data_IF_657018643353
#
_entry.id   IF_657018643353
#
_cell.length_a   1.000
_cell.length_b   1.000
_cell.length_c   1.000
_cell.angle_alpha   90.00
_cell.angle_beta   90.00
_cell.angle_gamma   90.00
#
_symmetry.space_group_name_H-M   'P 1'
#
loop_
_entity.id
_entity.type
_entity.pdbx_description
1 polymer ?
#
# COMPACT_ATOMS: atom_id res chain seq x y z
N UNK A 1 2.45 -18.08 32.56
CA UNK A 1 1.61 -17.53 32.16
C UNK A 1 2.08 -16.14 31.21
N UNK A 2 1.85 -16.10 30.06
CA UNK A 2 2.90 -15.16 29.15
C UNK A 2 2.45 -13.84 29.34
N UNK A 3 3.91 -12.93 29.67
CA UNK A 3 3.70 -11.66 29.41
C UNK A 3 2.83 -11.08 28.08
N UNK A 4 1.98 -10.43 28.77
CA UNK A 4 0.65 -10.28 27.27
C UNK A 4 1.37 -9.52 26.24
N UNK A 5 1.65 -10.03 25.01
CA UNK A 5 2.49 -8.97 24.08
C UNK A 5 2.37 -7.80 23.98
N UNK A 6 3.64 -6.82 24.66
CA UNK A 6 3.70 -5.78 24.62
C UNK A 6 3.39 -4.93 23.35
N UNK A 7 2.19 -3.94 23.35
CA UNK A 7 2.55 -3.29 22.63
C UNK A 7 3.42 -2.27 21.57
N UNK A 8 4.31 -2.80 21.51
CA UNK A 8 5.45 -1.98 20.45
C UNK A 8 5.34 -1.01 19.43
N UNK A 9 4.74 0.01 19.96
CA UNK A 9 4.44 0.88 18.63
C UNK A 9 5.48 1.21 17.72
N UNK A 10 6.92 0.91 17.83
CA UNK A 10 8.43 1.29 17.28
C UNK A 10 8.32 0.66 16.19
N UNK A 11 8.24 -0.23 15.78
CA UNK A 11 8.30 -1.08 14.24
C UNK A 11 7.66 -0.98 12.82
N UNK A 12 6.65 0.23 12.79
CA UNK A 12 6.06 1.44 11.96
C UNK A 12 7.03 1.49 10.50
N UNK A 13 7.38 0.64 9.35
CA UNK A 13 7.85 1.55 8.16
C UNK A 13 7.61 3.20 8.19
N UNK A 14 8.56 3.32 7.65
CA UNK A 14 8.25 4.63 7.03
C UNK A 14 7.24 5.02 5.74
N UNK A 15 5.99 5.69 5.86
CA UNK A 15 5.09 6.00 5.10
C UNK A 15 5.72 6.69 4.13
N UNK A 16 5.99 6.24 2.60
CA UNK A 16 6.34 7.13 1.80
C UNK A 16 4.86 8.24 1.03
N UNK A 17 6.02 9.10 0.98
CA UNK A 17 4.26 10.06 -0.18
C UNK A 17 3.64 9.50 -1.54
N UNK A 18 2.39 10.13 -1.87
CA UNK A 18 2.04 9.16 -2.80
C UNK A 18 3.04 9.47 -4.13
N UNK A 19 3.59 10.88 -4.39
CA UNK A 19 4.53 10.44 -5.65
C UNK A 19 5.52 9.56 -5.57
N UNK A 20 6.29 9.89 -4.28
CA UNK A 20 7.33 8.79 -3.85
C UNK A 20 7.10 7.87 -4.10
N UNK A 21 6.51 7.07 -3.75
CA UNK A 21 5.51 6.06 -3.92
C UNK A 21 5.18 5.45 -5.35
N UNK A 22 4.90 6.05 -6.32
CA UNK A 22 4.60 5.74 -7.59
C UNK A 22 6.13 5.52 -8.09
N UNK A 23 6.89 6.28 -8.16
CA UNK A 23 8.30 6.63 -8.39
C UNK A 23 8.81 5.78 -8.13
N UNK A 24 9.12 5.17 -6.98
CA UNK A 24 9.49 4.22 -6.24
C UNK A 24 9.04 2.80 -7.17
N UNK A 25 7.35 2.69 -7.36
CA UNK A 25 6.90 1.29 -7.78
C UNK A 25 7.40 1.32 -9.52
N UNK A 26 7.19 2.24 -9.85
CA UNK A 26 7.94 2.43 -11.58
C UNK A 26 8.99 1.78 -11.66
N UNK A 27 9.59 2.70 -11.33
CA UNK A 27 11.25 2.42 -11.21
C UNK A 27 11.81 0.97 -10.88
N UNK A 28 10.86 0.20 -9.52
CA UNK A 28 11.67 -1.16 -9.60
C UNK A 28 10.44 -1.98 -10.49
N UNK A 29 9.74 -1.62 -10.83
CA UNK A 29 9.08 -2.26 -12.39
C UNK A 29 9.92 -2.37 -13.54
N UNK A 30 10.60 -0.85 -14.00
CA UNK A 30 11.66 -0.90 -14.88
C UNK A 30 12.91 -1.88 -14.77
N UNK A 31 13.46 -1.51 -13.54
CA UNK A 31 14.69 -2.25 -13.17
C UNK A 31 14.67 -3.43 -13.32
N UNK A 32 13.58 -4.14 -12.61
CA UNK A 32 13.17 -5.82 -12.47
C UNK A 32 12.48 -6.88 -13.63
N UNK A 33 12.32 -6.28 -14.33
CA UNK A 33 11.49 -6.12 -15.67
C UNK A 33 12.20 -6.20 -17.00
N UNK A 34 12.51 -7.11 -17.79
CA UNK A 34 12.52 -7.10 -19.16
C UNK A 34 12.52 -5.76 -19.93
N UNK A 35 13.25 -4.86 -20.50
CA UNK A 35 12.84 -3.61 -21.02
C UNK A 35 12.73 -3.38 -23.16
N UNK A 36 13.26 -4.36 -22.96
CA UNK A 36 13.97 -4.27 -24.74
C UNK A 36 12.61 -5.11 -25.26
N UNK A 37 11.91 -5.04 -26.57
CA UNK A 37 11.16 -6.16 -27.50
C UNK A 37 10.78 -5.56 -28.73
N UNK A 38 11.35 -6.41 -29.55
CA UNK A 38 11.50 -5.97 -30.82
C UNK A 38 9.91 -6.25 -31.47
N UNK A 39 9.80 -5.64 -32.68
CA UNK A 39 8.42 -5.17 -33.48
C UNK A 39 8.61 -6.65 -34.38
N UNK A 40 9.69 -7.49 -34.60
CA UNK A 40 9.61 -8.62 -35.35
C UNK A 40 9.35 -10.10 -34.74
N UNK A 41 9.33 -10.00 -32.90
CA UNK A 41 8.83 -11.00 -32.13
C UNK A 41 7.39 -11.41 -32.57
N UNK A 42 7.60 -12.58 -31.75
CA UNK A 42 6.34 -13.27 -31.97
C UNK A 42 4.64 -12.83 -30.87
N UNK A 43 3.80 -12.13 -32.15
CA UNK A 43 2.87 -11.42 -30.99
C UNK A 43 2.77 -11.95 -29.34
N UNK A 44 2.82 -13.77 -29.37
CA UNK A 44 2.63 -14.15 -27.87
C UNK A 44 3.68 -13.87 -26.77
N UNK A 45 5.17 -13.40 -27.60
CA UNK A 45 6.24 -12.89 -26.79
C UNK A 45 5.77 -11.43 -26.22
N UNK A 46 4.97 -10.89 -26.94
CA UNK A 46 5.02 -9.19 -27.19
C UNK A 46 3.78 -9.23 -26.07
N UNK A 47 2.94 -10.01 -26.42
CA UNK A 47 1.33 -10.11 -25.11
C UNK A 47 1.87 -10.37 -23.67
N UNK A 48 2.79 -11.67 -23.52
CA UNK A 48 3.97 -11.98 -21.88
C UNK A 48 4.42 -10.81 -21.70
N UNK A 49 5.47 -9.96 -22.52
CA UNK A 49 5.94 -9.11 -22.23
C UNK A 49 5.59 -8.30 -21.42
N UNK A 50 4.38 -7.21 -21.48
CA UNK A 50 3.42 -6.58 -21.81
C UNK A 50 2.55 -6.97 -20.33
N UNK A 51 1.79 -8.18 -20.41
CA UNK A 51 1.06 -8.56 -19.36
C UNK A 51 2.32 -8.64 -17.97
N UNK A 52 3.72 -8.92 -18.22
CA UNK A 52 4.74 -9.62 -16.91
C UNK A 52 4.60 -7.90 -16.58
N UNK A 53 4.73 -6.83 -17.23
CA UNK A 53 4.64 -5.73 -16.87
C UNK A 53 3.42 -5.12 -15.92
N UNK A 54 2.55 -5.24 -16.58
CA UNK A 54 0.77 -4.69 -15.74
C UNK A 54 1.24 -5.76 -14.37
N UNK A 55 1.20 -7.55 -14.53
CA UNK A 55 0.99 -7.72 -13.06
C UNK A 55 2.40 -7.42 -12.07
N UNK A 56 3.30 -7.23 -12.48
CA UNK A 56 4.40 -6.88 -11.66
C UNK A 56 4.33 -5.23 -11.06
N UNK A 57 3.61 -4.66 -11.69
CA UNK A 57 3.67 -3.11 -11.44
C UNK A 57 2.39 -3.45 -10.71
N UNK A 58 1.10 -4.13 -10.65
CA UNK A 58 -0.04 -3.94 -9.44
C UNK A 58 0.70 -4.55 -8.10
N UNK A 59 1.37 -5.95 -8.41
CA UNK A 59 2.12 -6.69 -7.46
C UNK A 59 2.72 -5.78 -6.36
N UNK A 60 3.52 -5.12 -7.00
CA UNK A 60 4.71 -4.23 -6.14
C UNK A 60 3.88 -3.24 -5.60
N UNK A 61 2.96 -2.33 -6.47
CA UNK A 61 1.63 -1.56 -5.22
C UNK A 61 1.06 -1.76 -4.30
N UNK A 62 0.75 -3.30 -4.51
CA UNK A 62 -0.21 -4.14 -3.71
C UNK A 62 0.53 -3.90 -2.08
N UNK A 63 1.71 -4.95 -2.73
CA UNK A 63 2.66 -4.94 -1.45
C UNK A 63 2.65 -4.12 -0.75
N UNK A 64 3.54 -2.54 -1.51
CA UNK A 64 3.47 -1.54 -0.53
C UNK A 64 2.54 -0.57 0.12
N UNK A 65 1.44 -0.87 -0.53
CA UNK A 65 0.38 -0.36 0.29
C UNK A 65 -0.53 -1.60 1.53
N UNK A 66 -0.09 -2.67 1.42
CA UNK A 66 -0.69 -3.96 2.54
C UNK A 66 0.23 -4.12 3.23
N UNK A 67 1.73 -3.84 3.14
CA UNK A 67 2.84 -3.18 4.10
C UNK A 67 2.63 -2.10 5.55
N UNK A 68 1.89 -1.30 4.47
CA UNK A 68 1.83 0.06 5.58
C UNK A 68 0.42 -0.62 6.36
N UNK A 69 -0.94 -0.97 6.08
CA UNK A 69 -2.23 -1.45 6.74
C UNK A 69 -1.39 -2.01 7.56
N UNK A 70 -1.11 -2.94 7.17
CA UNK A 70 -0.47 -4.18 8.17
C UNK A 70 0.30 -4.07 9.06
N UNK A 71 1.52 -3.12 8.91
CA UNK A 71 2.10 -2.71 9.80
C UNK A 71 1.43 -1.33 11.17
N UNK A 72 0.22 -0.81 10.64
CA UNK A 72 -0.75 -0.36 11.62
C UNK A 72 -1.58 -1.20 12.28
N UNK A 73 -1.78 -0.56 13.96
CA UNK A 73 -2.83 -1.34 14.67
C UNK A 73 -3.79 -1.25 14.71
N UNK A 74 -4.82 -2.48 14.24
CA UNK A 74 -6.13 -2.12 14.54
C UNK A 74 -6.59 -1.96 16.21
N UNK A 75 -7.23 -0.59 15.89
CA UNK A 75 -8.32 0.02 17.39
C UNK A 75 -8.90 -0.81 17.94
N UNK A 76 -9.77 -1.65 17.30
CA UNK A 76 -10.58 -2.58 17.74
C UNK A 76 -9.93 -4.07 18.70
N UNK A 77 -8.73 -4.48 18.36
CA UNK A 77 -7.95 -5.78 18.61
C UNK A 77 -6.76 -5.32 19.57
N UNK A 78 -6.71 -4.34 20.08
CA UNK A 78 -5.93 -3.39 21.08
C UNK A 78 -6.56 -3.48 22.47
N UNK A 79 -5.92 -2.96 23.71
CA UNK A 79 -6.43 -3.35 24.88
C UNK A 79 -7.11 -2.08 25.16
N UNK A 80 -8.79 -1.91 25.91
CA UNK A 80 -9.03 -1.00 26.03
C UNK A 80 -8.48 0.65 26.41
N UNK A 81 -7.58 0.82 27.29
CA UNK A 81 -6.00 1.65 27.42
C UNK A 81 -5.56 2.64 26.02
N UNK A 82 -5.30 1.50 25.37
CA UNK A 82 -4.67 2.60 24.24
C UNK A 82 -5.46 2.34 23.01
N UNK A 83 -6.79 1.98 23.19
CA UNK A 83 -7.94 1.98 22.29
C UNK A 83 -8.47 3.77 22.65
N UNK A 84 -8.67 3.59 23.72
CA UNK A 84 -9.13 5.00 24.26
C UNK A 84 -8.17 6.28 24.11
N UNK A 85 -6.57 5.81 24.62
CA UNK A 85 -5.66 7.05 24.46
C UNK A 85 -5.60 7.02 22.86
N UNK A 86 -5.77 6.52 21.83
CA UNK A 86 -5.73 6.74 20.34
C UNK A 86 -6.72 7.00 19.93
N UNK A 87 -8.01 6.80 20.46
CA UNK A 87 -9.22 7.56 20.22
C UNK A 87 -9.07 9.29 20.29
N UNK A 88 -8.49 9.20 21.65
CA UNK A 88 -8.41 10.79 22.23
C UNK A 88 -7.67 11.51 21.62
N UNK A 89 -6.68 11.11 20.73
CA UNK A 89 -5.06 11.49 20.16
C UNK A 89 -5.70 11.72 18.66
N UNK A 90 -6.32 10.59 18.04
CA UNK A 90 -6.09 10.62 16.30
C UNK A 90 -7.44 10.59 16.08
N UNK A 91 -8.82 10.78 16.71
CA UNK A 91 -9.63 10.54 16.20
C UNK A 91 -10.17 9.09 15.34
N UNK A 92 -10.93 8.10 16.35
CA UNK A 92 -10.78 6.41 15.81
C UNK A 92 -11.53 6.78 14.08
N UNK A 93 -12.42 7.04 14.04
CA UNK A 93 -13.26 7.31 13.06
C UNK A 93 -11.92 7.73 11.87
N UNK A 94 -11.69 8.70 11.53
CA UNK A 94 -10.95 9.84 11.24
C UNK A 94 -9.64 8.59 10.85
N UNK A 95 -8.80 7.78 11.57
CA UNK A 95 -7.67 6.59 11.41
C UNK A 95 -8.40 5.70 10.49
N UNK A 96 -9.72 5.04 11.22
CA UNK A 96 -9.99 3.75 10.08
C UNK A 96 -10.39 4.11 8.81
N UNK A 97 -10.97 5.46 8.88
CA UNK A 97 -11.14 5.99 7.29
C UNK A 97 -9.66 5.92 6.28
N UNK A 98 -8.58 6.51 6.77
CA UNK A 98 -7.73 6.59 6.05
C UNK A 98 -7.25 4.84 6.00
N UNK A 99 -7.06 3.86 6.75
CA UNK A 99 -6.91 2.86 6.22
C UNK A 99 -7.96 2.19 5.34
N UNK A 100 -9.33 2.48 5.69
CA UNK A 100 -9.95 2.22 4.63
C UNK A 100 -9.55 2.23 3.27
N UNK A 101 -9.43 3.25 3.32
CA UNK A 101 -9.24 3.90 1.88
C UNK A 101 -8.03 3.56 1.29
N UNK A 102 -7.03 2.66 1.60
CA UNK A 102 -5.46 2.24 1.52
C UNK A 102 -6.48 1.05 1.43
N UNK A 103 -6.84 -0.12 1.88
CA UNK A 103 -7.51 -1.12 1.59
C UNK A 103 -8.62 -1.32 0.62
N UNK A 104 -9.35 -0.22 0.31
CA UNK A 104 -9.98 -0.33 -0.72
C UNK A 104 -9.47 -0.41 -2.20
N UNK A 105 -8.28 0.93 -2.41
CA UNK A 105 -7.54 1.21 -3.19
C UNK A 105 -6.51 -0.34 -3.90
N UNK A 106 -6.26 -1.18 -2.40
CA UNK A 106 -5.52 -2.13 -2.83
C UNK A 106 -6.33 -3.33 -3.75
N UNK A 107 -7.30 -3.23 -3.13
CA UNK A 107 -8.51 -4.02 -4.07
C UNK A 107 -9.17 -3.73 -5.51
N UNK A 108 -8.57 -2.29 -5.93
CA UNK A 108 -9.07 -2.09 -6.79
C UNK A 108 -7.73 -1.91 -8.04
N UNK A 109 -6.77 -1.57 -7.59
CA UNK A 109 -5.57 -1.82 -7.89
C UNK A 109 -5.54 -3.48 -8.81
N UNK A 110 -5.44 -4.53 -7.98
CA UNK A 110 -6.05 -5.68 -8.03
C UNK A 110 -7.09 -6.37 -9.21
N UNK A 111 -8.44 -5.61 -8.96
CA UNK A 111 -9.43 -5.49 -10.06
C UNK A 111 -8.45 -4.87 -11.51
N UNK A 112 -8.01 -3.58 -11.76
CA UNK A 112 -7.97 -3.16 -12.39
C UNK A 112 -6.87 -3.96 -13.43
N UNK A 113 -5.71 -4.81 -12.62
CA UNK A 113 -4.55 -5.71 -13.20
C UNK A 113 -5.23 -6.84 -13.85
N UNK A 114 -6.41 -7.36 -13.67
CA UNK A 114 -7.41 -8.06 -13.37
C UNK A 114 -8.19 -8.26 -15.05
N UNK A 115 -8.51 -7.07 -15.37
CA UNK A 115 -8.98 -6.42 -16.46
C UNK A 115 -8.07 -6.12 -17.28
N UNK A 116 -6.89 -5.34 -17.14
CA UNK A 116 -6.18 -5.13 -18.47
C UNK A 116 -5.15 -6.63 -18.56
N UNK A 117 -5.19 -7.43 -18.05
CA UNK A 117 -4.63 -8.37 -18.45
C UNK A 117 -4.93 -9.31 -19.10
N UNK A 118 -6.41 -9.38 -19.08
CA UNK A 118 -7.27 -10.47 -19.77
C UNK A 118 -7.74 -9.70 -21.32
N UNK A 119 -7.90 -7.75 -20.72
CA UNK A 119 -7.54 -7.35 -22.70
C UNK A 119 -6.24 -7.43 -23.07
N UNK A 120 -5.37 -7.44 -22.51
CA UNK A 120 -4.05 -7.67 -23.17
C UNK A 120 -3.77 -9.31 -23.93
N UNK A 121 -4.73 -9.96 -23.62
CA UNK A 121 -4.22 -11.39 -24.06
C UNK A 121 -5.24 -11.15 -25.32
N UNK A 122 -6.09 -10.20 -25.72
CA UNK A 122 -7.06 -10.46 -26.78
C UNK A 122 -5.99 -9.29 -28.12
N UNK A 123 -5.39 -8.65 -27.38
CA UNK A 123 -4.66 -7.68 -28.64
C UNK A 123 -4.32 -7.92 -29.55
N UNK A 124 -4.12 -7.63 -30.85
CA UNK A 124 -3.57 -7.28 -32.34
C UNK A 124 -2.56 -7.23 -32.50
N UNK A 125 -1.57 -6.15 -31.64
CA UNK A 125 0.10 -5.80 -32.32
C UNK A 125 0.03 -5.22 -31.17
N UNK A 126 1.31 -4.72 -31.17
CA UNK A 126 2.25 -4.13 -30.49
C UNK A 126 1.91 -3.05 -29.99
N UNK A 127 1.39 -2.16 -30.68
CA UNK A 127 0.80 -0.69 -30.21
C UNK A 127 -0.51 -0.91 -29.33
N UNK A 128 -1.33 -2.01 -29.74
CA UNK A 128 -2.42 -2.04 -28.63
C UNK A 128 -1.86 -2.55 -27.34
N UNK A 129 -0.94 -3.71 -27.19
CA UNK A 129 -0.32 -4.28 -26.10
C UNK A 129 0.45 -3.01 -25.33
N UNK A 130 0.73 -1.87 -25.84
CA UNK A 130 1.81 -0.93 -25.33
C UNK A 130 0.72 0.60 -24.26
N UNK A 131 -0.38 0.58 -25.54
CA UNK A 131 -1.34 1.38 -24.80
C UNK A 131 -1.70 0.85 -23.52
N UNK A 132 -2.87 -0.84 -24.15
CA UNK A 132 -3.40 -1.17 -22.32
C UNK A 132 -2.14 -0.78 -21.43
N UNK A 133 -0.62 -1.58 -21.49
CA UNK A 133 0.23 -0.95 -20.60
C UNK A 133 -0.10 0.17 -20.10
N UNK A 134 0.24 1.14 -20.72
CA UNK A 134 0.24 3.06 -20.16
C UNK A 134 -1.07 3.05 -19.42
N UNK A 135 -2.06 2.74 -19.99
CA UNK A 135 -3.68 3.01 -19.57
C UNK A 135 -3.62 2.34 -18.25
N UNK A 136 -2.87 0.89 -17.89
CA UNK A 136 -3.49 0.58 -16.89
C UNK A 136 -2.19 0.97 -15.62
N UNK A 137 -1.04 1.41 -16.09
CA UNK A 137 0.11 1.61 -15.33
C UNK A 137 -0.73 3.28 -14.58
N UNK A 138 -1.18 3.83 -15.61
CA UNK A 138 -1.84 5.31 -15.09
C UNK A 138 -3.10 5.20 -14.39
N UNK A 139 -3.41 4.14 -14.48
CA UNK A 139 -4.82 3.93 -13.74
C UNK A 139 -4.56 3.78 -12.45
N UNK A 140 -2.82 3.26 -12.30
CA UNK A 140 -3.12 2.48 -11.11
C UNK A 140 -2.12 3.93 -9.97
N UNK A 141 -1.26 4.56 -11.18
CA UNK A 141 -1.00 5.67 -10.63
C UNK A 141 -1.60 6.78 -9.99
N UNK A 142 -3.03 6.59 -10.91
CA UNK A 142 -4.36 7.96 -10.81
C UNK A 142 -4.91 7.47 -9.21
N UNK A 143 -4.92 6.25 -9.29
CA UNK A 143 -5.22 5.91 -7.95
C UNK A 143 -4.52 6.23 -6.09
N UNK A 144 -3.41 6.23 -6.44
CA UNK A 144 -2.33 6.43 -5.51
C UNK A 144 -2.40 7.84 -5.33
N UNK A 145 -2.48 8.84 -6.18
CA UNK A 145 -2.40 10.54 -6.25
C UNK A 145 -3.85 10.92 -5.50
N UNK A 146 -4.86 9.46 -5.83
CA UNK A 146 -6.05 10.35 -4.70
C UNK A 146 -5.64 10.21 -3.47
N UNK A 147 -4.85 8.97 -2.74
CA UNK A 147 -4.68 9.14 -1.36
C UNK A 147 -3.40 9.92 -0.94
N UNK A 148 -2.92 10.81 -1.24
CA UNK A 148 -1.97 12.10 -1.03
C UNK A 148 -2.29 12.43 0.31
N UNK A 149 -3.54 12.60 1.26
CA UNK A 149 -4.34 13.16 1.94
C UNK A 149 -4.16 12.18 3.17
N UNK A 150 -4.29 11.03 2.72
CA UNK A 150 -4.64 9.80 3.43
C UNK A 150 -3.11 9.01 4.06
N UNK A 151 -1.95 9.45 3.31
CA UNK A 151 -0.72 8.66 3.04
C UNK A 151 -0.29 9.70 4.06
N UNK A 152 -0.04 11.18 3.79
CA UNK A 152 0.26 12.17 4.29
C UNK A 152 0.21 11.55 6.04
N UNK A 153 -1.59 12.04 6.60
CA UNK A 153 -2.01 11.88 7.99
C UNK A 153 -1.46 10.50 8.70
N UNK A 154 -0.97 9.39 7.72
CA UNK A 154 -0.90 8.21 8.26
C UNK A 154 1.34 8.39 8.47
N UNK A 155 1.66 9.59 8.17
CA UNK A 155 3.03 9.07 8.04
C UNK A 155 3.02 10.22 9.80
N UNK A 156 2.25 11.41 9.96
CA UNK A 156 2.07 11.77 10.98
C UNK A 156 1.48 11.09 12.24
N UNK A 157 0.41 10.44 12.31
CA UNK A 157 0.17 9.63 13.20
C UNK A 157 1.50 8.42 13.75
N UNK A 158 2.08 7.85 12.53
CA UNK A 158 3.39 7.19 12.74
C UNK A 158 4.53 7.74 13.67
N UNK A 159 4.82 9.00 12.86
CA UNK A 159 5.82 9.97 14.11
C UNK A 159 5.59 9.90 15.43
N UNK A 160 4.19 10.65 15.47
CA UNK A 160 3.72 10.60 16.92
C UNK A 160 3.97 9.40 17.42
N UNK A 161 3.49 8.40 17.52
CA UNK A 161 2.96 6.80 17.72
C UNK A 161 4.69 6.40 17.89
N UNK A 162 5.52 6.46 17.14
CA UNK A 162 7.00 6.43 17.30
C UNK A 162 7.32 6.31 19.12
N UNK A 163 6.77 7.93 19.17
CA UNK A 163 7.28 9.00 19.83
C UNK A 163 6.71 8.45 21.99
N UNK A 164 5.53 7.63 21.47
CA UNK A 164 4.85 7.64 23.01
C UNK A 164 5.54 6.09 23.85
N UNK A 165 5.66 6.58 25.27
CA UNK A 165 5.70 5.43 26.05
C UNK A 165 5.10 4.48 26.08
N UNK A 166 5.66 3.31 25.91
CA UNK A 166 5.62 2.21 26.47
C UNK A 166 4.84 2.03 27.94
N UNK A 167 3.29 1.76 27.93
CA UNK A 167 2.68 1.61 29.39
C UNK A 167 2.29 0.36 29.36
N UNK A 168 2.51 -0.87 30.21
CA UNK A 168 1.86 -2.07 30.36
C UNK A 168 0.72 -1.66 31.23
N UNK A 169 -0.48 -1.64 31.43
CA UNK A 169 -1.39 -1.60 31.91
C UNK A 169 -1.55 -2.93 33.05
N UNK A 170 -1.35 -3.67 32.90
CA UNK A 170 -1.60 -5.17 33.54
C UNK A 170 -0.25 -4.76 34.82
N UNK A 171 0.48 -4.37 34.85
CA UNK A 171 1.55 -4.08 36.38
C UNK A 171 0.95 -2.94 36.97
N UNK A 172 1.47 -3.19 38.25
CA UNK A 172 1.43 -2.18 39.17
C UNK A 172 2.35 -0.98 38.85
N UNK A 173 1.20 0.02 38.80
CA UNK A 173 1.31 1.32 38.46
C UNK A 173 0.72 2.40 39.00
N UNK A 174 1.70 3.65 39.81
CA UNK A 174 1.42 4.60 40.36
C UNK A 174 0.90 6.27 39.31
N UNK A 175 0.09 6.59 39.89
CA UNK A 175 -0.57 7.93 38.80
C UNK A 175 -0.69 8.86 40.03
N UNK A 176 0.37 9.84 39.49
CA UNK A 176 0.25 11.28 40.12
C UNK A 176 -0.31 12.30 39.44
N UNK A 177 -1.15 12.52 40.26
CA UNK A 177 -2.52 13.43 39.87
C UNK A 177 -2.04 14.77 40.28
#
# INVERSE_FOLDING_TARGET
>A
MEAGSFFRLKEIPPVLTAASMIDVCLSKTQRKTPTEIHRKSALAAIKKFYMRKIKFGSQTFVEKLKEIVDGFPKLDSIHPFYSDLLNILYDRDHYKLALGMLSTTVRRIEKIAKEYVTLAKYADGLYKCKSLKVAALGRMCTLVKKLAQPLQYLEEVRQHMSRLPSINPVTRTLLLT
#
